data_IF_774393851276
#
_entry.id   IF_774393851276
#
_cell.length_a   1.000
_cell.length_b   1.000
_cell.length_c   1.000
_cell.angle_alpha   90.00
_cell.angle_beta   90.00
_cell.angle_gamma   90.00
#
_symmetry.space_group_name_H-M   'P 1'
#
loop_
_entity.id
_entity.type
_entity.pdbx_description
1 polymer ?
#
# COMPACT_ATOMS: atom_id res chain seq x y z
N UNK A 1 -10.21 -22.94 26.17
CA UNK A 1 -11.46 -21.46 25.75
C UNK A 1 -10.25 -20.25 25.77
N UNK A 2 -9.44 -19.92 26.62
CA UNK A 2 -9.15 -18.60 26.71
C UNK A 2 -7.47 -18.73 25.75
N UNK A 3 -7.24 -19.81 25.10
CA UNK A 3 -6.47 -19.48 23.89
C UNK A 3 -6.87 -19.09 22.36
N UNK A 4 -8.10 -18.95 22.01
CA UNK A 4 -8.45 -18.79 21.14
C UNK A 4 -8.88 -17.09 21.00
N UNK A 5 -9.05 -16.53 22.06
CA UNK A 5 -9.64 -15.27 21.31
C UNK A 5 -7.61 -14.36 21.36
N UNK A 6 -7.01 -15.02 22.40
CA UNK A 6 -5.75 -14.12 22.25
C UNK A 6 -4.94 -14.78 21.33
N UNK A 7 -5.11 -15.39 20.85
CA UNK A 7 -4.44 -16.23 19.85
C UNK A 7 -4.92 -15.50 18.14
N UNK A 8 -5.85 -14.77 18.16
CA UNK A 8 -6.73 -14.25 17.33
C UNK A 8 -6.23 -12.75 17.48
N UNK A 9 -6.18 -12.50 18.69
CA UNK A 9 -5.90 -11.03 19.06
C UNK A 9 -4.62 -10.74 18.63
N UNK A 10 -3.69 -11.69 19.11
CA UNK A 10 -1.85 -11.80 18.49
C UNK A 10 -1.78 -11.80 17.04
N UNK A 11 -2.89 -12.44 16.49
CA UNK A 11 -2.53 -12.46 14.83
C UNK A 11 -2.99 -11.24 14.02
N UNK A 12 -4.40 -10.38 14.51
CA UNK A 12 -4.94 -9.33 13.90
C UNK A 12 -3.78 -7.98 14.29
N UNK A 13 -3.32 -7.96 15.32
CA UNK A 13 -1.91 -6.79 15.71
C UNK A 13 -0.57 -7.44 14.77
N UNK A 14 -0.41 -8.40 14.61
CA UNK A 14 1.01 -8.48 13.95
C UNK A 14 0.41 -8.07 12.47
N UNK A 15 -0.72 -8.80 12.13
CA UNK A 15 -1.26 -8.49 10.83
C UNK A 15 -1.12 -7.42 10.47
N UNK A 16 -1.83 -5.96 11.34
CA UNK A 16 -1.90 -4.92 11.17
C UNK A 16 -0.43 -4.20 10.79
N UNK A 17 0.36 -4.75 11.94
CA UNK A 17 1.46 -4.03 12.46
C UNK A 17 2.63 -4.28 10.58
N UNK A 18 2.38 -6.04 10.15
CA UNK A 18 2.86 -6.01 9.30
C UNK A 18 3.08 -5.44 7.81
N UNK A 19 1.09 -4.95 7.39
CA UNK A 19 0.57 -4.33 6.74
C UNK A 19 1.22 -2.53 6.77
N UNK A 20 1.54 -1.75 8.01
CA UNK A 20 1.80 -0.70 7.85
C UNK A 20 3.25 -0.78 7.28
N UNK A 21 4.28 -1.75 8.04
CA UNK A 21 5.53 -2.06 7.43
C UNK A 21 5.33 -1.94 5.64
N UNK A 22 5.07 -3.20 4.83
CA UNK A 22 4.85 -2.75 3.60
C UNK A 22 4.58 -1.75 3.28
N UNK A 23 3.29 -0.90 3.54
CA UNK A 23 2.54 0.02 2.95
C UNK A 23 4.03 1.17 3.33
N UNK A 24 4.80 1.21 4.23
CA UNK A 24 5.82 2.58 4.68
C UNK A 24 6.84 1.96 3.57
N UNK A 25 7.28 0.99 3.24
CA UNK A 25 8.42 0.29 1.83
C UNK A 25 8.32 0.97 0.79
N UNK A 26 6.45 0.88 0.31
CA UNK A 26 6.22 1.37 -0.56
C UNK A 26 5.90 2.50 -0.63
N UNK A 27 5.57 2.85 0.20
CA UNK A 27 5.70 4.38 0.35
C UNK A 27 6.90 5.59 0.16
N UNK A 28 7.76 4.60 1.11
CA UNK A 28 8.69 5.70 1.13
C UNK A 28 9.98 5.15 0.20
N UNK A 29 9.76 3.94 -0.15
CA UNK A 29 11.17 3.75 -1.39
C UNK A 29 11.11 3.24 -2.86
N UNK A 30 9.26 2.67 -2.96
CA UNK A 30 9.01 2.36 -4.04
C UNK A 30 8.66 3.57 -4.92
N UNK A 31 7.80 4.12 -3.92
CA UNK A 31 6.92 5.21 -4.68
C UNK A 31 8.30 6.55 -5.07
N UNK A 32 9.00 7.49 -4.71
CA UNK A 32 10.09 7.52 -4.92
C UNK A 32 10.91 7.27 -6.14
N UNK A 33 11.00 5.94 -6.71
CA UNK A 33 11.49 5.28 -7.74
C UNK A 33 10.44 5.18 -9.08
N UNK A 34 9.26 5.31 -8.91
CA UNK A 34 8.35 5.25 -9.67
C UNK A 34 7.75 7.12 -9.96
N UNK A 35 7.81 7.73 -8.93
CA UNK A 35 7.72 9.18 -9.09
C UNK A 35 9.22 9.87 -9.86
N UNK A 36 10.27 9.17 -9.86
CA UNK A 36 11.72 9.41 -10.91
C UNK A 36 11.14 9.16 -11.96
N UNK A 37 10.84 8.39 -12.53
CA UNK A 37 10.19 8.04 -14.00
C UNK A 37 9.07 8.94 -14.60
N UNK A 38 7.79 9.26 -13.75
CA UNK A 38 7.17 9.92 -14.16
C UNK A 38 7.67 11.54 -13.89
N UNK A 39 8.00 12.58 -14.50
CA UNK A 39 8.26 13.92 -13.51
C UNK A 39 6.75 14.38 -13.13
N UNK A 40 7.30 14.74 -11.59
CA UNK A 40 6.80 15.80 -11.11
C UNK A 40 5.78 15.16 -10.48
N UNK A 41 4.59 14.02 -10.72
CA UNK A 41 3.65 13.18 -9.95
C UNK A 41 2.22 14.67 -10.33
N UNK A 42 2.63 15.40 -11.44
CA UNK A 42 1.26 16.47 -11.61
C UNK A 42 -0.13 16.21 -11.83
N UNK A 43 0.05 14.70 -12.46
CA UNK A 43 -1.37 13.81 -12.53
C UNK A 43 -2.37 13.55 -11.26
N UNK A 44 -1.49 13.62 -10.23
CA UNK A 44 -2.43 13.62 -8.95
C UNK A 44 -2.81 14.36 -8.69
N UNK A 45 -1.89 15.65 -8.49
CA UNK A 45 -2.37 16.92 -8.67
C UNK A 45 -3.76 17.42 -9.11
N UNK A 46 -3.98 16.82 -10.17
CA UNK A 46 -5.02 16.84 -11.44
C UNK A 46 -6.25 17.05 -10.91
N UNK A 47 -6.56 18.18 -10.72
CA UNK A 47 -8.46 19.17 -10.36
C UNK A 47 -9.35 18.80 -11.31
N UNK A 48 -10.40 18.26 -11.15
CA UNK A 48 -11.81 18.78 -11.97
C UNK A 48 -12.29 19.36 -11.46
N UNK A 49 -12.29 20.92 -11.65
CA UNK A 49 -13.39 22.01 -11.37
C UNK A 49 -14.84 22.16 -11.72
N UNK A 50 -15.56 21.80 -11.33
CA UNK A 50 -16.99 21.84 -11.80
C UNK A 50 -17.84 22.83 -11.38
N UNK A 51 -17.82 24.36 -11.43
CA UNK A 51 -17.99 25.33 -11.20
C UNK A 51 -17.67 25.62 -9.26
N UNK A 52 -18.49 25.64 -8.28
CA UNK A 52 -17.88 25.70 -7.63
C UNK A 52 -17.21 24.69 -6.36
N UNK A 53 -17.48 23.79 -7.12
CA UNK A 53 -16.71 21.99 -6.84
C UNK A 53 -15.37 21.53 -6.98
N UNK A 54 -14.52 21.56 -6.63
CA UNK A 54 -13.19 21.05 -6.69
C UNK A 54 -13.12 19.73 -6.28
N UNK A 55 -13.08 18.35 -7.44
CA UNK A 55 -12.81 17.32 -7.65
C UNK A 55 -11.43 16.98 -7.29
N UNK A 56 -10.82 16.35 -6.84
CA UNK A 56 -9.22 16.16 -6.43
C UNK A 56 -9.25 14.73 -7.15
N UNK A 57 -9.59 14.43 -8.49
CA UNK A 57 -9.91 13.27 -9.18
C UNK A 57 -8.37 12.77 -9.45
N UNK A 58 -7.00 13.67 -9.10
CA UNK A 58 -6.07 13.18 -9.37
C UNK A 58 -5.39 12.26 -8.32
N UNK A 59 -5.84 13.16 -7.09
CA UNK A 59 -5.12 12.34 -5.79
C UNK A 59 -6.26 10.77 -5.68
N UNK A 60 -6.97 10.79 -6.11
CA UNK A 60 -8.02 9.61 -6.28
C UNK A 60 -7.41 8.20 -6.73
N UNK A 61 -6.90 8.60 -8.02
CA UNK A 61 -6.48 7.90 -8.82
C UNK A 61 -4.96 6.98 -8.47
N UNK A 62 -4.18 8.50 -7.96
CA UNK A 62 -3.35 8.25 -6.98
C UNK A 62 -3.23 6.87 -5.95
N UNK A 63 -4.03 7.25 -5.13
CA UNK A 63 -4.53 6.20 -3.88
C UNK A 63 -4.80 4.87 -4.33
N UNK A 64 -5.47 4.87 -5.71
CA UNK A 64 -5.88 3.29 -6.25
C UNK A 64 -4.62 3.06 -6.75
N UNK A 65 -3.69 3.76 -7.61
CA UNK A 65 -1.90 3.21 -8.03
C UNK A 65 -1.78 2.62 -6.58
N UNK A 66 -1.52 3.26 -6.01
CA UNK A 66 -0.96 3.24 -4.57
C UNK A 66 -0.95 1.85 -4.12
N UNK A 67 -2.54 1.84 -4.16
CA UNK A 67 -3.18 0.15 -3.44
C UNK A 67 -2.76 -0.56 -4.16
N UNK A 68 -2.84 -0.94 -5.59
CA UNK A 68 -2.48 -1.71 -6.38
C UNK A 68 -1.05 -1.84 -6.39
N UNK A 69 -0.04 -1.24 -6.09
CA UNK A 69 1.45 -1.30 -5.98
C UNK A 69 2.03 -2.29 -4.58
N UNK A 70 1.09 -1.87 -3.52
CA UNK A 70 0.96 -2.42 -2.08
C UNK A 70 0.77 -3.86 -2.39
N UNK A 71 -0.52 -3.97 -3.16
CA UNK A 71 -1.12 -5.62 -3.07
C UNK A 71 0.13 -6.19 -4.08
N UNK A 72 0.72 -5.94 -4.96
CA UNK A 72 1.83 -6.79 -5.80
C UNK A 72 2.94 -6.98 -4.85
N UNK A 73 3.16 -5.91 -4.59
CA UNK A 73 4.35 -6.08 -3.28
C UNK A 73 3.96 -7.17 -1.91
N UNK A 74 3.08 -7.05 -1.40
CA UNK A 74 2.55 -7.82 -0.68
C UNK A 74 2.24 -9.22 -1.04
N UNK A 75 2.23 -9.55 -1.96
CA UNK A 75 2.25 -10.72 -3.06
C UNK A 75 3.33 -11.16 -3.11
N UNK A 76 4.47 -10.78 -3.55
CA UNK A 76 5.81 -10.62 -3.77
C UNK A 76 6.27 -11.52 -2.74
N UNK A 77 6.03 -10.61 -1.62
CA UNK A 77 6.56 -11.14 -0.13
C UNK A 77 6.20 -12.51 -0.20
N UNK A 78 4.96 -12.52 0.13
CA UNK A 78 4.24 -13.68 0.45
C UNK A 78 4.88 -15.05 -0.75
N UNK A 79 4.92 -15.17 -2.00
CA UNK A 79 5.80 -15.94 -3.04
C UNK A 79 6.72 -16.23 -2.75
N UNK A 80 8.02 -14.89 -2.03
CA UNK A 80 9.58 -15.98 -1.61
C UNK A 80 9.30 -16.45 -0.34
N UNK A 81 8.25 -15.73 0.60
CA UNK A 81 7.95 -16.64 1.56
C UNK A 81 8.05 -18.28 1.48
N UNK A 82 6.85 -18.67 0.17
CA UNK A 82 6.40 -19.54 0.06
C UNK A 82 7.90 -20.66 -0.28
N UNK A 83 8.65 -19.73 -1.49
CA UNK A 83 9.82 -20.10 -1.99
C UNK A 83 10.68 -20.83 -0.70
N UNK A 84 10.99 -19.97 0.09
CA UNK A 84 12.12 -20.50 0.89
C UNK A 84 11.50 -21.35 1.59
N UNK A 85 12.07 -22.93 1.32
CA UNK A 85 11.73 -23.92 2.10
C UNK A 85 12.44 -23.59 3.51
N UNK A 86 11.31 -22.79 4.38
CA UNK A 86 11.92 -22.62 6.34
C UNK A 86 11.55 -24.30 6.38
N UNK A 87 13.14 -24.92 6.80
CA UNK A 87 12.64 -26.29 7.54
C UNK A 87 12.69 -25.54 9.42
#
# INVERSE_FOLDING_TARGET
TKYGVIGLAIAVIIGGAAGKLVSSLVADILMPIVTFFIPGGAWRETTLTVGPIVMMVGSFIGNVVDFLIIAVVVFIIMKQLEKSPVK
#
